data_IF_317377090668
#
_entry.id   IF_317377090668
#
_cell.length_a   1.000
_cell.length_b   1.000
_cell.length_c   1.000
_cell.angle_alpha   90.00
_cell.angle_beta   90.00
_cell.angle_gamma   90.00
#
_symmetry.space_group_name_H-M   'P 1'
#
loop_
_entity.id
_entity.type
_entity.pdbx_description
1 polymer ?
#
# COMPACT_ATOMS: atom_id res chain seq x y z
N UNK A 1 -18.86 10.94 -54.25
CA UNK A 1 -17.60 10.32 -54.01
C UNK A 1 -17.38 10.73 -52.46
N UNK A 2 -17.46 11.79 -52.05
CA UNK A 2 -17.26 11.88 -50.62
C UNK A 2 -17.83 11.20 -49.65
N UNK A 3 -19.00 10.78 -49.63
CA UNK A 3 -20.06 10.41 -48.65
C UNK A 3 -19.64 9.11 -48.26
N UNK A 4 -18.61 8.05 -49.44
CA UNK A 4 -17.98 6.49 -48.85
C UNK A 4 -16.98 6.58 -48.37
N UNK A 5 -15.85 7.62 -48.25
CA UNK A 5 -14.69 7.54 -47.88
C UNK A 5 -14.66 8.39 -46.56
N UNK A 6 -16.19 9.09 -46.24
CA UNK A 6 -16.64 9.57 -44.42
C UNK A 6 -16.91 8.71 -44.22
N UNK A 7 -18.10 7.60 -44.37
CA UNK A 7 -18.07 5.95 -43.95
C UNK A 7 -17.13 4.83 -43.16
N UNK A 8 -15.67 5.32 -44.71
CA UNK A 8 -15.38 4.18 -44.02
C UNK A 8 -14.36 4.97 -43.00
N UNK A 9 -13.83 6.10 -42.71
CA UNK A 9 -13.29 6.76 -41.43
C UNK A 9 -14.30 6.94 -40.23
N UNK A 10 -15.70 6.73 -40.56
CA UNK A 10 -16.59 6.29 -39.11
C UNK A 10 -16.38 4.69 -38.60
N UNK A 11 -16.51 3.96 -39.77
CA UNK A 11 -16.30 2.70 -39.06
C UNK A 11 -14.51 1.94 -38.97
N UNK A 12 -14.06 2.85 -39.39
CA UNK A 12 -12.32 2.77 -38.48
C UNK A 12 -12.14 3.11 -37.38
N UNK A 13 -13.23 4.62 -36.58
CA UNK A 13 -12.71 5.34 -35.56
C UNK A 13 -13.87 4.36 -34.90
N UNK A 14 -14.88 4.22 -35.34
CA UNK A 14 -15.32 3.15 -34.39
C UNK A 14 -14.99 1.74 -33.42
N UNK A 15 -14.01 1.13 -34.89
CA UNK A 15 -13.42 -0.05 -34.76
C UNK A 15 -12.43 0.38 -33.57
N UNK A 16 -11.78 1.19 -33.66
CA UNK A 16 -10.37 1.47 -33.04
C UNK A 16 -10.69 2.31 -31.63
N UNK A 17 -12.07 3.08 -31.10
CA UNK A 17 -12.27 2.99 -30.09
C UNK A 17 -12.70 1.54 -29.64
N UNK A 18 -13.38 0.78 -29.90
CA UNK A 18 -13.81 -0.53 -29.33
C UNK A 18 -12.18 -1.46 -29.34
N UNK A 19 -11.59 -1.42 -30.17
CA UNK A 19 -10.38 -1.95 -29.84
C UNK A 19 -9.89 -1.31 -28.23
N UNK A 20 -9.28 0.15 -28.42
CA UNK A 20 -9.35 0.98 -27.29
C UNK A 20 -9.64 0.49 -25.98
N UNK A 21 -10.94 0.18 -26.02
CA UNK A 21 -11.87 0.32 -24.89
C UNK A 21 -11.54 -1.42 -24.45
N UNK A 22 -11.05 -2.16 -25.53
CA UNK A 22 -11.33 -4.01 -24.90
C UNK A 22 -9.58 -3.71 -24.47
N UNK A 23 -8.41 -3.43 -25.24
CA UNK A 23 -7.29 -3.47 -24.46
C UNK A 23 -7.09 -2.81 -23.17
N UNK A 24 -7.77 -1.51 -22.84
CA UNK A 24 -8.09 -0.92 -21.71
C UNK A 24 -8.48 -2.11 -20.57
N UNK A 25 -9.67 -2.93 -21.46
CA UNK A 25 -10.19 -3.71 -19.83
C UNK A 25 -9.64 -5.01 -20.02
N UNK A 26 -8.68 -5.01 -20.82
CA UNK A 26 -7.76 -6.64 -20.55
C UNK A 26 -5.80 -5.84 -20.32
N UNK A 27 -5.92 -4.39 -19.75
CA UNK A 27 -5.12 -4.71 -18.71
C UNK A 27 -3.68 -4.16 -19.27
N UNK A 28 -3.95 -4.41 -20.69
CA UNK A 28 -2.40 -3.73 -21.62
C UNK A 28 -1.97 -2.45 -21.43
N UNK A 29 -2.99 -1.81 -20.67
CA UNK A 29 -2.51 0.16 -20.68
C UNK A 29 -2.02 0.22 -19.24
N UNK A 30 -2.12 -1.11 -18.22
CA UNK A 30 -1.84 -0.94 -16.52
C UNK A 30 -0.40 -0.32 -16.37
N UNK A 31 -0.03 0.38 -15.63
CA UNK A 31 1.54 0.96 -15.28
C UNK A 31 1.53 0.34 -13.82
N UNK A 32 3.06 0.13 -13.71
CA UNK A 32 3.42 -0.75 -12.52
C UNK A 32 4.31 0.09 -12.07
N UNK A 33 4.48 0.51 -10.63
CA UNK A 33 5.60 1.42 -9.89
C UNK A 33 6.34 0.25 -8.58
N UNK A 34 7.13 -0.13 -8.98
CA UNK A 34 8.19 -1.05 -7.70
C UNK A 34 8.13 0.25 -6.52
N UNK A 35 7.56 0.36 -5.47
CA UNK A 35 7.93 0.97 -4.30
C UNK A 35 9.47 0.45 -3.86
N UNK A 36 9.81 -0.82 -3.72
CA UNK A 36 11.47 -1.26 -2.99
C UNK A 36 12.42 -1.07 -4.15
N UNK A 37 12.01 -1.62 -5.73
CA UNK A 37 13.27 -1.86 -6.56
C UNK A 37 14.07 -0.78 -6.73
N UNK A 38 15.29 -1.36 -6.66
CA UNK A 38 16.51 -0.26 -6.62
C UNK A 38 16.54 0.59 -5.21
N UNK A 39 16.20 0.30 -3.90
CA UNK A 39 16.35 0.48 -2.66
C UNK A 39 16.95 0.24 -2.25
N UNK A 40 17.87 0.85 -0.96
CA UNK A 40 18.78 0.25 0.32
C UNK A 40 17.72 -0.40 1.14
N UNK A 41 18.65 -1.63 1.66
CA UNK A 41 17.55 -2.26 2.87
C UNK A 41 17.79 -1.67 4.08
N UNK A 42 18.27 -0.12 4.26
CA UNK A 42 18.33 0.41 5.15
C UNK A 42 17.31 1.11 5.41
N UNK A 43 16.15 1.25 4.42
CA UNK A 43 14.89 1.55 4.50
C UNK A 43 13.57 0.95 5.57
N UNK A 44 14.29 -0.13 6.11
CA UNK A 44 12.98 -1.28 6.76
C UNK A 44 13.58 -1.13 8.22
N UNK A 45 12.47 -0.59 8.81
CA UNK A 45 13.36 -0.23 10.08
C UNK A 45 11.79 -2.02 11.24
N UNK A 46 12.28 -2.04 12.44
CA UNK A 46 11.65 -3.17 13.45
C UNK A 46 10.65 -2.11 13.84
N UNK A 47 9.21 -2.18 14.24
CA UNK A 47 8.68 -1.45 14.59
C UNK A 47 8.20 -2.30 16.00
N UNK A 48 8.21 -2.36 17.02
CA UNK A 48 7.71 -3.09 17.82
C UNK A 48 7.08 -2.76 19.08
N UNK A 49 6.56 -2.69 20.25
CA UNK A 49 5.71 -2.50 21.02
C UNK A 49 5.65 -3.17 22.45
N UNK A 50 5.83 -3.07 23.79
CA UNK A 50 5.16 -3.75 24.63
C UNK A 50 6.48 -4.57 24.65
N UNK A 51 6.13 -5.71 24.77
CA UNK A 51 6.23 -7.07 25.68
C UNK A 51 6.75 -7.76 24.28
N UNK A 52 7.37 -7.47 22.90
CA UNK A 52 7.88 -7.81 21.34
C UNK A 52 9.27 -7.53 21.22
N UNK A 53 10.05 -8.69 20.95
CA UNK A 53 11.20 -8.08 20.27
C UNK A 53 11.34 -8.68 18.79
N UNK A 54 11.77 -7.61 17.72
CA UNK A 54 11.41 -7.62 16.64
C UNK A 54 12.69 -7.72 15.88
N UNK A 55 13.52 -8.80 15.27
CA UNK A 55 14.47 -9.02 14.66
C UNK A 55 14.51 -9.45 12.97
N UNK A 56 15.03 -7.69 12.77
CA UNK A 56 14.74 -7.81 10.89
C UNK A 56 16.46 -8.22 10.67
N UNK A 57 16.20 -9.33 9.55
CA UNK A 57 17.44 -9.72 8.68
C UNK A 57 16.92 -10.01 7.55
N UNK A 58 18.35 -9.58 6.59
CA UNK A 58 18.09 -9.84 5.32
C UNK A 58 18.17 -10.96 4.60
N UNK A 59 17.46 -11.80 3.83
CA UNK A 59 17.73 -13.29 3.12
C UNK A 59 17.75 -12.92 1.17
N UNK A 60 18.65 -12.90 0.86
CA UNK A 60 18.85 -12.36 -0.52
C UNK A 60 17.67 -11.25 -0.82
N UNK A 61 17.05 -11.20 -1.77
CA UNK A 61 15.64 -10.20 -2.17
C UNK A 61 14.71 -10.48 -0.99
N UNK A 62 14.54 -11.33 0.24
CA UNK A 62 13.41 -11.23 1.39
C UNK A 62 13.79 -10.67 2.41
N UNK A 63 12.70 -9.66 2.70
CA UNK A 63 13.20 -9.02 4.09
C UNK A 63 12.39 -9.71 5.36
N UNK A 64 13.09 -10.87 6.17
CA UNK A 64 12.67 -11.66 7.51
C UNK A 64 12.26 -10.98 8.65
N UNK A 65 11.62 -10.83 9.22
CA UNK A 65 10.93 -9.83 10.77
C UNK A 65 10.60 -11.10 11.36
N UNK A 66 11.44 -11.38 12.37
CA UNK A 66 10.94 -12.45 13.39
C UNK A 66 10.72 -11.63 14.87
N UNK A 67 9.76 -12.03 15.17
CA UNK A 67 9.28 -11.26 16.29
C UNK A 67 9.43 -12.57 17.61
N UNK A 68 9.51 -12.16 18.51
CA UNK A 68 9.84 -12.77 19.52
C UNK A 68 8.75 -12.58 20.86
N UNK A 69 7.66 -13.00 21.25
CA UNK A 69 6.68 -12.13 22.10
C UNK A 69 7.03 -12.79 23.66
N UNK A 70 7.37 -12.16 24.48
CA UNK A 70 8.00 -12.57 25.68
C UNK A 70 6.10 -12.87 26.64
N UNK A 71 5.17 -11.70 26.49
CA UNK A 71 4.20 -11.96 27.06
C UNK A 71 3.15 -11.59 25.89
N UNK A 72 1.92 -12.45 26.30
CA UNK A 72 0.71 -12.57 25.78
C UNK A 72 -0.32 -11.03 26.16
N UNK A 73 -0.04 -10.93 27.41
CA UNK A 73 -0.53 -9.65 27.80
C UNK A 73 -0.45 -8.19 27.09
N UNK A 74 -1.73 -7.16 26.95
CA UNK A 74 -1.54 -6.18 26.71
C UNK A 74 -1.83 -6.09 25.23
N UNK A 75 -1.32 -5.13 24.42
CA UNK A 75 -1.47 -4.73 22.95
C UNK A 75 0.03 -4.82 22.70
N UNK A 76 0.52 -6.26 21.84
CA UNK A 76 1.77 -6.11 21.15
C UNK A 76 1.65 -6.02 19.92
N UNK A 77 2.18 -5.25 19.01
CA UNK A 77 2.82 -5.05 17.93
C UNK A 77 4.19 -5.13 17.52
N UNK A 78 4.22 -6.41 16.35
CA UNK A 78 5.28 -6.54 15.76
C UNK A 78 5.20 -6.36 14.25
N UNK A 79 5.97 -5.36 13.92
CA UNK A 79 5.95 -4.99 12.25
C UNK A 79 7.29 -4.70 11.60
N UNK A 80 7.60 -4.16 10.82
CA UNK A 80 8.27 -3.33 10.09
C UNK A 80 7.59 -2.03 9.35
N UNK A 81 8.74 -1.12 9.65
CA UNK A 81 7.78 0.17 8.46
C UNK A 81 9.03 0.55 7.49
N UNK A 82 8.65 0.75 6.12
CA UNK A 82 9.72 1.19 5.20
C UNK A 82 9.40 2.92 4.70
N UNK A 83 10.78 3.16 4.92
CA UNK A 83 10.65 4.74 4.63
C UNK A 83 10.72 5.25 2.90
N UNK A 84 9.44 5.41 2.43
CA UNK A 84 9.59 5.26 1.04
C UNK A 84 9.72 6.65 0.19
N UNK A 85 10.17 8.14 1.29
CA UNK A 85 10.84 9.11 0.82
C UNK A 85 12.40 8.93 -0.07
N UNK A 86 12.00 10.28 -0.65
CA UNK A 86 13.14 10.11 -1.96
C UNK A 86 14.50 10.71 -1.36
N UNK A 87 15.55 11.03 -1.47
CA UNK A 87 16.54 11.43 -1.33
C UNK A 87 16.68 13.22 -1.07
N UNK A 88 15.36 13.52 -0.81
CA UNK A 88 14.93 15.12 -0.95
C UNK A 88 13.55 15.09 0.37
N UNK A 89 13.87 13.99 1.09
CA UNK A 89 12.61 13.09 1.93
C UNK A 89 11.03 13.90 1.53
N UNK A 90 10.90 13.38 -0.10
CA UNK A 90 9.95 13.85 -0.56
C UNK A 90 9.15 12.27 -0.67
N UNK A 91 7.82 12.18 -0.18
CA UNK A 91 7.04 10.72 -0.91
C UNK A 91 6.88 10.55 -2.11
N UNK A 92 6.61 9.08 -2.24
CA UNK A 92 5.97 9.29 -3.98
C UNK A 92 4.92 9.67 -3.54
N UNK A 93 4.25 9.93 -5.19
CA UNK A 93 3.13 10.56 -5.74
C UNK A 93 2.63 9.03 -5.92
N UNK A 94 1.17 8.40 -5.55
CA UNK A 94 0.85 7.27 -6.07
C UNK A 94 -0.71 7.77 -6.51
N UNK A 95 -1.27 8.50 -6.71
CA UNK A 95 -2.73 8.88 -6.98
C UNK A 95 -3.15 8.63 -8.62
N UNK A 96 -2.17 8.17 -9.21
CA UNK A 96 -2.28 7.63 -10.71
C UNK A 96 -2.52 6.20 -10.32
N UNK A 97 -2.18 5.23 -9.32
CA UNK A 97 -2.47 4.11 -9.36
C UNK A 97 -3.88 3.19 -8.74
N UNK A 98 -4.53 2.34 -8.54
CA UNK A 98 -5.81 1.55 -7.52
C UNK A 98 -5.25 1.16 -7.24
N UNK A 99 -4.21 0.33 -7.01
CA UNK A 99 -3.94 -0.73 -6.64
C UNK A 99 -2.95 -1.15 -5.84
N UNK A 100 -2.63 -2.21 -4.97
CA UNK A 100 -1.36 -2.32 -4.47
C UNK A 100 -0.96 -3.59 -4.13
N UNK A 101 -0.21 -4.33 -4.57
CA UNK A 101 0.18 -5.88 -4.75
C UNK A 101 1.67 -6.02 -3.20
N UNK A 102 0.86 -6.49 -3.24
CA UNK A 102 1.38 -6.94 -1.13
C UNK A 102 2.57 -8.37 -1.41
N UNK A 103 3.46 -8.95 -1.25
CA UNK A 103 4.05 -9.70 -1.27
C UNK A 103 4.40 -10.19 0.00
N UNK A 104 3.06 -11.18 0.98
CA UNK A 104 4.04 -11.56 2.29
C UNK A 104 3.31 -13.18 2.75
N UNK A 105 4.58 -13.14 3.27
CA UNK A 105 4.56 -14.35 3.72
C UNK A 105 4.75 -14.41 5.40
N UNK A 106 3.52 -15.13 6.22
CA UNK A 106 3.33 -15.23 7.66
C UNK A 106 3.51 -16.59 8.14
N UNK A 107 4.28 -16.88 9.05
CA UNK A 107 4.02 -18.10 9.91
C UNK A 107 4.13 -17.86 11.59
N UNK A 108 3.58 -18.33 11.91
CA UNK A 108 3.21 -18.61 13.04
C UNK A 108 2.37 -19.56 14.08
N UNK A 109 1.88 -19.59 15.45
CA UNK A 109 1.12 -20.64 16.25
C UNK A 109 -0.20 -19.86 16.73
N UNK A 110 -0.52 -18.20 16.68
CA UNK A 110 -1.50 -17.49 16.90
C UNK A 110 -2.68 -18.06 15.90
N UNK A 111 -3.59 -18.15 16.59
CA UNK A 111 -4.88 -19.01 15.79
C UNK A 111 -5.50 -17.12 15.03
N UNK A 112 -6.00 -17.39 13.85
CA UNK A 112 -6.51 -16.00 12.58
C UNK A 112 -5.42 -15.05 13.15
N UNK A 113 -4.44 -14.92 12.56
CA UNK A 113 -3.85 -13.81 12.44
C UNK A 113 -4.04 -13.31 11.61
N UNK A 114 -4.12 -11.54 12.31
CA UNK A 114 -4.25 -10.83 11.53
C UNK A 114 -2.92 -9.91 11.19
N UNK A 115 -2.61 -9.17 9.66
CA UNK A 115 -1.79 -8.35 8.98
C UNK A 115 -2.74 -7.21 8.76
N UNK A 116 -1.74 -6.26 9.71
CA UNK A 116 -1.87 -4.41 9.24
C UNK A 116 -1.82 -4.07 8.21
N UNK A 117 -1.60 -3.48 7.57
CA UNK A 117 -0.93 -2.78 6.18
C UNK A 117 -1.54 -1.43 6.61
N UNK A 118 -0.46 -0.24 6.64
CA UNK A 118 -0.94 1.08 6.89
C UNK A 118 0.23 2.13 5.89
N UNK A 119 -0.41 2.78 5.46
CA UNK A 119 0.12 3.86 4.22
C UNK A 119 0.38 5.16 5.15
N UNK A 120 0.82 5.88 5.28
CA UNK A 120 1.14 6.80 5.75
C UNK A 120 1.59 8.68 5.01
N UNK A 121 0.34 9.23 4.75
CA UNK A 121 -0.03 10.53 3.92
C UNK A 121 0.26 11.30 4.55
N UNK A 122 1.12 12.55 3.65
CA UNK A 122 1.34 13.84 4.49
C UNK A 122 0.83 14.41 4.13
N UNK A 123 -0.23 15.27 4.60
CA UNK A 123 -0.73 16.70 4.11
C UNK A 123 0.19 17.75 5.24
N UNK A 124 -0.41 19.20 4.60
CA UNK A 124 0.05 20.48 4.89
C UNK A 124 -0.60 20.68 5.88
N UNK A 125 -2.05 20.50 5.93
CA UNK A 125 -3.10 21.00 7.03
C UNK A 125 -2.92 20.65 8.32
N UNK A 126 -2.07 19.27 8.51
CA UNK A 126 -2.48 18.80 9.92
C UNK A 126 -0.74 17.64 10.08
N UNK A 127 0.20 17.46 8.81
CA UNK A 127 0.76 16.51 9.53
C UNK A 127 2.10 17.79 9.50
N UNK A 128 2.92 16.86 10.72
CA UNK A 128 4.52 17.35 10.94
C UNK A 128 5.47 16.77 10.83
N UNK A 129 6.52 16.92 10.21
CA UNK A 129 7.70 16.49 10.02
C UNK A 129 8.66 16.41 10.86
N UNK A 130 7.89 16.23 12.28
CA UNK A 130 8.59 16.00 13.86
C UNK A 130 7.96 15.26 14.46
N UNK A 131 6.87 14.78 13.95
CA UNK A 131 5.45 14.24 14.68
C UNK A 131 5.33 13.42 13.13
N UNK A 132 6.10 11.87 13.40
CA UNK A 132 5.09 11.27 12.10
C UNK A 132 4.22 10.16 12.74
N UNK A 133 3.67 10.61 13.90
CA UNK A 133 1.74 9.92 13.96
C UNK A 133 1.50 10.56 13.31
N UNK A 134 1.70 12.82 12.82
CA UNK A 134 0.54 13.29 12.69
C UNK A 134 -0.31 13.08 11.25
N UNK A 135 1.05 12.40 10.29
CA UNK A 135 0.38 11.76 8.98
C UNK A 135 -0.45 10.72 8.74
N UNK A 136 -1.69 10.80 8.13
CA UNK A 136 -2.91 10.09 8.22
C UNK A 136 -2.68 8.99 7.81
N UNK A 137 -3.59 7.81 8.58
CA UNK A 137 -3.30 6.36 8.58
C UNK A 137 -4.07 6.08 8.09
N UNK A 138 -3.55 5.46 6.67
CA UNK A 138 -5.01 4.69 5.50
C UNK A 138 -4.42 2.84 5.89
N UNK A 139 -5.21 2.31 6.58
CA UNK A 139 -5.14 1.00 6.82
C UNK A 139 -6.42 -0.03 6.21
N UNK A 140 -5.76 -1.24 5.60
CA UNK A 140 -5.90 -2.22 5.70
C UNK A 140 -6.04 -3.57 6.64
N UNK A 141 -7.16 -4.50 7.68
CA UNK A 141 -6.50 -5.52 8.18
C UNK A 141 -7.19 -6.80 7.51
N UNK A 142 -6.39 -7.81 7.06
CA UNK A 142 -6.94 -9.41 6.66
C UNK A 142 -6.31 -9.92 7.27
N UNK A 143 -6.90 -11.30 7.22
CA UNK A 143 -6.15 -12.90 7.97
C UNK A 143 -5.04 -13.25 7.42
N UNK A 144 -3.82 -13.40 7.72
CA UNK A 144 -2.45 -13.97 7.12
C UNK A 144 -3.23 -15.57 6.42
N UNK A 145 -3.96 -16.76 7.26
CA UNK A 145 -4.49 -17.50 6.50
C UNK A 145 -5.27 -17.55 5.48
N UNK A 146 -5.63 -16.67 4.96
CA UNK A 146 -6.31 -16.55 3.84
C UNK A 146 -5.81 -16.20 2.69
N UNK A 147 -4.61 -15.61 2.43
CA UNK A 147 -3.58 -14.97 1.62
C UNK A 147 -2.25 -16.37 1.44
N UNK A 148 -1.27 -16.46 0.79
CA UNK A 148 -0.40 -16.93 0.80
C UNK A 148 0.31 -16.24 -0.74
N UNK A 149 1.62 -15.70 -0.48
CA UNK A 149 1.94 -15.08 -1.84
C UNK A 149 1.51 -13.74 -2.12
N UNK A 150 0.76 -13.48 -3.29
CA UNK A 150 0.84 -12.02 -3.45
C UNK A 150 -0.73 -11.40 -3.69
N UNK A 151 -0.83 -10.61 -2.72
CA UNK A 151 -1.85 -9.96 -2.45
C UNK A 151 -2.02 -8.38 -2.94
N UNK A 152 -3.26 -8.44 -4.07
CA UNK A 152 -3.45 -7.49 -4.52
C UNK A 152 -4.71 -6.62 -3.71
N UNK A 153 -4.85 -5.69 -3.00
CA UNK A 153 -5.56 -4.56 -2.78
C UNK A 153 -5.77 -3.28 -3.41
N UNK A 154 -7.03 -3.19 -3.47
CA UNK A 154 -7.40 -1.97 -4.08
C UNK A 154 -7.18 -0.68 -3.12
N UNK A 155 -6.29 0.20 -3.50
CA UNK A 155 -6.59 1.72 -2.94
C UNK A 155 -7.46 2.09 -1.70
N UNK A 156 -9.03 2.22 -2.75
CA UNK A 156 -10.05 2.27 -2.23
C UNK A 156 -10.93 1.56 -0.92
N UNK A 157 -9.71 0.21 -0.66
CA UNK A 157 -10.28 -0.31 0.56
C UNK A 157 -9.45 0.03 1.18
N UNK A 158 -8.62 0.69 1.52
CA UNK A 158 -8.14 1.43 2.84
C UNK A 158 -9.10 2.46 3.66
N UNK A 159 -8.65 2.13 4.86
CA UNK A 159 -9.63 3.03 5.65
C UNK A 159 -8.89 3.85 6.09
N UNK A 160 -9.23 5.22 7.23
CA UNK A 160 -8.68 5.94 7.78
C UNK A 160 -8.78 5.27 9.13
N UNK A 161 -7.83 5.15 10.19
CA UNK A 161 -7.95 4.73 11.22
C UNK A 161 -8.76 5.59 12.61
N UNK A 162 -9.85 5.00 12.93
CA UNK A 162 -10.75 5.61 14.12
C UNK A 162 -9.83 6.92 14.95
N UNK A 163 -8.65 5.81 15.43
CA UNK A 163 -7.99 6.62 16.74
C UNK A 163 -7.30 8.00 16.36
N UNK A 164 -6.75 8.10 15.09
CA UNK A 164 -6.32 9.04 14.27
C UNK A 164 -7.09 9.74 14.21
N UNK A 165 -7.88 9.92 13.53
CA UNK A 165 -9.35 11.33 13.42
C UNK A 165 -9.95 11.76 14.60
N UNK A 166 -10.07 10.80 15.87
CA UNK A 166 -10.42 11.19 17.17
C UNK A 166 -9.18 11.80 17.57
N UNK A 167 -7.50 11.63 17.09
CA UNK A 167 -7.04 12.17 18.05
C UNK A 167 -6.06 13.87 17.28
N UNK A 168 -6.75 13.78 16.39
CA UNK A 168 -6.34 15.27 15.01
C UNK A 168 -7.65 15.91 15.00
N UNK A 169 -8.54 15.48 15.44
CA UNK A 169 -10.10 15.99 15.24
C UNK A 169 -10.54 16.49 13.98
N UNK A 170 -10.43 15.84 13.04
CA UNK A 170 -10.35 15.67 11.66
C UNK A 170 -11.51 15.89 10.96
N UNK A 171 -12.33 16.66 10.44
CA UNK A 171 -13.60 16.63 9.62
C UNK A 171 -13.46 15.52 8.29
N UNK A 172 -14.58 15.34 8.53
CA UNK A 172 -15.42 13.95 7.37
C UNK A 172 -14.88 13.84 6.46
N UNK A 173 -14.79 15.47 6.17
CA UNK A 173 -14.40 15.93 4.58
C UNK A 173 -13.09 15.51 4.32
N UNK A 174 -11.91 15.74 5.06
CA UNK A 174 -10.63 15.11 5.56
C UNK A 174 -9.90 13.97 5.53
N UNK A 175 -11.20 13.09 6.18
CA UNK A 175 -11.12 11.72 6.02
C UNK A 175 -11.25 10.75 5.31
#
# INVERSE_FOLDING_TARGET
MFFKANFKVLVLLVLLTFSALALHRFGFLGTSLSLLENRSSDLFRSVSTSSVIGDLTKKGDHTVLKCHLESTEGFNLCGLSVDLRDGLGRGIDIRHYDELDLELLYSGSFADPKIKVSFRNFHSNYSSLKDPISMKFNTIIFSAEKYSGVLTVPLDAFRVESWWIDQYDIDFKDS
#
